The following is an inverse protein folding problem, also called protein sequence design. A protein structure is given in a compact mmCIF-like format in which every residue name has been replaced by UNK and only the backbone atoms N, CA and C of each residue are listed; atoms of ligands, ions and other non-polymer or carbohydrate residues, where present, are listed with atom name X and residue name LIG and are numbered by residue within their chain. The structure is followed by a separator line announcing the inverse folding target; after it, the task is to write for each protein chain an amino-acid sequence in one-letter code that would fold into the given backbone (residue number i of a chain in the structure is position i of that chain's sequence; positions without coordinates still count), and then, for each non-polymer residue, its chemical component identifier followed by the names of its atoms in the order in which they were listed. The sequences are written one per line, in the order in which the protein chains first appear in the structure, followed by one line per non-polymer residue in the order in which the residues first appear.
data_IF_384401047283
#
_entry.id   IF_384401047283
#
_cell.length_a   1.000
_cell.length_b   1.000
_cell.length_c   1.000
_cell.angle_alpha   90.00
_cell.angle_beta   90.00
_cell.angle_gamma   90.00
#
_symmetry.space_group_name_H-M   'P 1'
#
loop_
_entity.id
_entity.type
_entity.pdbx_description
1 polymer ?
#
# COMPACT_ATOMS: atom_id res chain seq x y z
N UNK A 1 -12.23 12.62 -2.78
CA UNK A 1 -12.88 11.70 -3.56
C UNK A 1 -14.08 11.50 -3.06
N UNK A 2 -15.34 11.46 -3.52
CA UNK A 2 -16.21 11.26 -2.83
C UNK A 2 -16.50 9.77 -3.89
N UNK A 3 -17.95 9.28 -3.29
CA UNK A 3 -18.67 8.10 -3.73
C UNK A 3 -18.88 7.96 -5.25
N UNK A 4 -19.38 9.07 -5.92
CA UNK A 4 -19.66 8.66 -7.11
C UNK A 4 -18.56 9.50 -8.23
N UNK A 5 -17.68 9.58 -7.86
CA UNK A 5 -15.99 9.20 -8.53
C UNK A 5 -16.09 8.20 -8.18
N UNK A 6 -15.93 7.47 -7.34
CA UNK A 6 -15.18 5.91 -7.28
C UNK A 6 -15.83 5.17 -8.24
N UNK A 7 -17.39 5.24 -8.11
CA UNK A 7 -18.13 4.50 -8.55
C UNK A 7 -17.86 4.91 -10.37
N UNK A 8 -18.08 6.27 -11.08
CA UNK A 8 -17.45 6.07 -12.23
C UNK A 8 -16.62 5.76 -12.68
N UNK A 9 -15.15 6.32 -12.17
CA UNK A 9 -14.29 5.15 -12.40
C UNK A 9 -13.75 3.92 -12.28
N UNK A 10 -14.73 2.76 -11.63
CA UNK A 10 -14.82 1.46 -11.59
C UNK A 10 -15.57 1.24 -12.73
N UNK A 11 -16.35 1.81 -12.81
CA UNK A 11 -17.47 0.66 -14.77
C UNK A 11 -16.37 1.25 -16.02
N UNK A 12 -15.25 1.73 -15.85
CA UNK A 12 -14.08 1.84 -16.71
C UNK A 12 -12.95 1.54 -16.41
N UNK A 13 -12.76 1.08 -15.05
CA UNK A 13 -11.47 0.90 -14.61
C UNK A 13 -10.82 -0.70 -15.24
N UNK A 14 -9.76 -1.12 -14.86
CA UNK A 14 -9.07 -2.15 -15.63
C UNK A 14 -9.68 -3.38 -14.95
N UNK A 15 -10.15 -4.38 -16.17
CA UNK A 15 -10.98 -5.36 -15.26
C UNK A 15 -9.51 -6.29 -14.97
N UNK A 16 -9.78 -6.67 -13.78
CA UNK A 16 -8.96 -8.03 -12.73
C UNK A 16 -9.18 -8.68 -11.93
N UNK A 17 -9.09 -10.29 -12.05
CA UNK A 17 -8.78 -10.98 -10.82
C UNK A 17 -8.83 -10.46 -9.91
N UNK A 18 -9.71 -10.62 -9.01
CA UNK A 18 -9.70 -10.10 -7.05
C UNK A 18 -7.89 -10.94 -6.91
N UNK A 19 -8.22 -12.45 -7.02
CA UNK A 19 -6.60 -12.73 -6.16
C UNK A 19 -4.89 -12.26 -7.30
N UNK A 20 -5.91 -11.47 -8.62
CA UNK A 20 -4.33 -11.12 -9.17
C UNK A 20 -3.84 -9.88 -9.10
N UNK A 21 -5.16 -9.43 -8.42
CA UNK A 21 -4.75 -7.65 -7.82
C UNK A 21 -4.18 -7.75 -6.46
N UNK A 22 -4.35 -8.61 -5.38
CA UNK A 22 -3.92 -9.13 -4.29
C UNK A 22 -2.23 -9.45 -4.29
N UNK A 23 -2.06 -10.36 -5.37
CA UNK A 23 -0.91 -11.07 -5.69
C UNK A 23 0.19 -10.16 -6.00
N UNK A 24 -0.13 -9.03 -7.70
CA UNK A 24 0.54 -8.96 -8.67
C UNK A 24 0.83 -7.69 -8.68
N UNK A 25 -0.36 -6.81 -7.57
CA UNK A 25 -0.24 -5.58 -7.15
C UNK A 25 -0.20 -5.29 -6.08
N UNK A 26 -0.60 -5.15 -4.83
CA UNK A 26 -1.05 -4.98 -3.51
C UNK A 26 0.30 -5.61 -2.81
N UNK A 27 0.36 -7.13 -3.04
CA UNK A 27 1.37 -8.07 -2.40
C UNK A 27 2.79 -7.70 -2.78
N UNK A 28 3.04 -7.49 -4.28
CA UNK A 28 3.97 -6.95 -4.88
C UNK A 28 4.58 -5.36 -4.31
N UNK A 29 3.68 -4.89 -4.37
CA UNK A 29 4.03 -3.24 -3.71
C UNK A 29 3.92 -2.95 -2.50
N UNK A 30 3.55 -3.95 -1.50
CA UNK A 30 3.95 -3.60 -0.15
C UNK A 30 5.18 -4.13 -0.04
N UNK A 31 6.03 -5.44 -1.08
CA UNK A 31 7.22 -6.16 -0.42
C UNK A 31 8.83 -4.82 -1.33
N UNK A 32 8.21 -4.18 -2.24
CA UNK A 32 8.93 -3.45 -2.74
C UNK A 32 9.14 -1.66 -2.09
N UNK A 33 8.30 -1.44 -1.75
CA UNK A 33 7.54 -0.16 -0.93
C UNK A 33 8.58 -0.46 1.04
N UNK A 34 8.38 -1.58 1.40
CA UNK A 34 8.97 -2.22 2.62
C UNK A 34 10.39 -1.68 2.26
N UNK A 35 11.21 -2.14 1.13
CA UNK A 35 12.41 -2.23 1.10
C UNK A 35 13.14 -0.79 0.56
N UNK A 36 12.16 -0.22 -0.24
CA UNK A 36 12.31 1.10 -0.31
C UNK A 36 12.54 2.06 0.23
N UNK A 37 11.73 1.99 1.41
CA UNK A 37 11.65 2.83 2.58
C UNK A 37 12.03 2.24 4.26
N UNK A 38 13.07 1.31 4.04
CA UNK A 38 13.59 0.72 5.09
C UNK A 38 12.87 -0.09 5.84
N UNK A 39 11.80 -0.11 5.65
CA UNK A 39 10.15 -0.70 6.74
C UNK A 39 11.34 -1.92 7.33
N UNK A 40 11.57 -2.15 8.66
CA UNK A 40 11.78 -3.35 9.12
C UNK A 40 11.32 -3.43 10.52
N UNK A 41 10.87 -4.68 10.78
CA UNK A 41 10.42 -5.10 12.50
C UNK A 41 11.69 -5.93 12.99
N UNK A 42 12.16 -5.61 14.27
CA UNK A 42 13.22 -6.54 14.57
C UNK A 42 13.13 -8.02 15.67
N UNK A 43 11.41 -7.84 15.65
CA UNK A 43 11.18 -9.15 15.58
C UNK A 43 10.74 -9.57 17.48
N UNK A 44 11.17 -8.30 17.74
CA UNK A 44 10.99 -7.86 19.57
C UNK A 44 9.62 -7.41 19.97
N UNK A 45 9.81 -6.06 19.28
CA UNK A 45 8.85 -4.77 19.81
C UNK A 45 8.11 -4.29 19.00
N UNK A 46 6.76 -5.04 19.93
CA UNK A 46 5.61 -4.60 18.96
C UNK A 46 4.46 -3.64 18.45
N UNK A 47 4.97 -2.19 19.14
CA UNK A 47 4.78 -1.13 18.78
C UNK A 47 6.37 -0.40 19.00
N UNK A 48 5.79 0.55 17.72
CA UNK A 48 6.77 1.09 17.27
C UNK A 48 7.26 2.59 17.94
N UNK A 49 8.05 2.19 17.96
CA UNK A 49 8.99 4.04 19.26
C UNK A 49 9.74 4.95 17.88
N UNK A 50 10.03 4.75 17.20
CA UNK A 50 11.06 5.37 16.15
C UNK A 50 9.82 5.78 15.42
N UNK A 51 10.25 7.33 15.57
CA UNK A 51 9.14 8.58 14.57
C UNK A 51 9.80 8.45 13.62
N UNK A 52 10.75 8.46 12.88
CA UNK A 52 11.47 8.15 11.42
C UNK A 52 10.85 7.30 10.91
N UNK A 53 11.28 5.88 11.51
CA UNK A 53 10.25 4.70 10.63
C UNK A 53 8.86 5.08 10.77
N UNK A 54 7.99 5.60 11.46
CA UNK A 54 6.43 5.84 11.48
C UNK A 54 6.13 6.64 10.20
N UNK A 55 7.07 7.86 10.02
CA UNK A 55 7.05 8.68 9.20
C UNK A 55 6.99 8.04 7.99
N UNK A 56 8.11 7.26 7.44
CA UNK A 56 8.16 6.17 6.54
C UNK A 56 7.71 5.21 6.08
N UNK A 57 6.93 4.66 6.94
CA UNK A 57 5.46 3.79 7.10
C UNK A 57 4.16 4.23 7.01
N UNK A 58 4.19 5.48 6.97
CA UNK A 58 3.32 6.03 6.35
C UNK A 58 3.20 6.63 5.02
N UNK A 59 4.09 7.22 4.72
CA UNK A 59 4.59 7.77 2.99
C UNK A 59 4.65 6.38 2.55
N UNK A 60 5.23 5.32 2.94
CA UNK A 60 4.90 4.14 1.90
C UNK A 60 3.64 3.99 1.60
N UNK A 61 2.40 3.78 2.64
CA UNK A 61 1.09 3.54 2.57
C UNK A 61 0.51 4.56 2.04
N UNK A 62 0.74 6.06 1.85
CA UNK A 62 0.25 6.52 0.59
C UNK A 62 0.35 6.19 -0.49
N UNK A 63 1.61 6.05 -0.65
CA UNK A 63 2.36 5.33 -2.53
C UNK A 63 1.93 4.12 -2.49
N UNK A 64 1.85 3.66 -1.70
CA UNK A 64 0.66 1.75 -2.14
C UNK A 64 -0.14 2.25 -2.59
N UNK A 65 -1.27 3.23 -1.85
CA UNK A 65 -2.55 3.30 -2.39
C UNK A 65 -2.39 3.92 -4.15
N UNK A 66 -1.91 4.72 -4.01
CA UNK A 66 -1.63 5.68 -5.20
C UNK A 66 -1.43 4.77 -6.41
N UNK A 67 -0.62 3.91 -5.86
CA UNK A 67 0.11 2.93 -6.95
C UNK A 67 -0.96 1.45 -7.20
N UNK A 68 -2.05 0.72 -6.39
CA UNK A 68 -2.55 0.19 -6.61
C UNK A 68 -4.19 0.23 -7.15
N UNK A 69 -4.33 1.42 -6.80
CA UNK A 69 -5.48 2.15 -6.96
C UNK A 69 -6.45 2.19 -5.84
#
# INVERSE_FOLDING_TARGET
MNLKEVVKRAETGPLMEANDYLMKRVATGVLKLQKDYGIRWDGKTLVNLDDEMADRCWEAGKQLILQTG
#
